data_IF_630678458948
#
_entry.id   IF_630678458948
#
_cell.length_a   1.000
_cell.length_b   1.000
_cell.length_c   1.000
_cell.angle_alpha   90.00
_cell.angle_beta   90.00
_cell.angle_gamma   90.00
#
_symmetry.space_group_name_H-M   'P 1'
#
loop_
_entity.id
_entity.type
_entity.pdbx_description
1 polymer ?
#
# COMPACT_ATOMS: atom_id res chain seq x y z
N UNK A 1 -17.98 -0.42 49.19
CA UNK A 1 -17.88 -0.24 47.42
C UNK A 1 -17.49 1.49 47.65
N UNK A 2 -15.96 1.50 47.76
CA UNK A 2 -15.83 3.37 47.87
C UNK A 2 -14.65 3.45 47.52
N UNK A 3 -13.96 3.09 46.43
CA UNK A 3 -12.63 3.63 46.00
C UNK A 3 -12.45 5.07 46.12
N UNK A 4 -12.01 5.47 46.77
CA UNK A 4 -11.86 7.11 47.14
C UNK A 4 -11.22 7.82 45.69
N UNK A 5 -11.70 8.88 45.59
CA UNK A 5 -11.47 9.59 44.29
C UNK A 5 -10.14 10.02 44.02
N UNK A 6 -9.67 10.39 45.40
CA UNK A 6 -8.27 9.79 45.93
C UNK A 6 -6.98 8.76 45.49
N UNK A 7 -7.74 7.43 45.53
CA UNK A 7 -6.67 6.63 45.37
C UNK A 7 -6.34 6.13 43.97
N UNK A 8 -7.53 6.66 43.10
CA UNK A 8 -7.58 6.74 41.78
C UNK A 8 -6.58 7.57 41.09
N UNK A 9 -6.71 9.04 41.42
CA UNK A 9 -5.71 9.99 41.43
C UNK A 9 -4.31 9.83 41.44
N UNK A 10 -4.09 9.22 42.67
CA UNK A 10 -2.33 8.63 43.07
C UNK A 10 -2.23 7.40 42.10
N UNK A 11 -3.18 6.91 41.71
CA UNK A 11 -2.55 5.42 40.97
C UNK A 11 -2.05 6.34 39.50
N UNK A 12 -3.18 7.15 38.82
CA UNK A 12 -2.98 7.97 37.79
C UNK A 12 -1.70 8.85 37.73
N UNK A 13 -1.45 9.80 38.79
CA UNK A 13 0.19 10.48 39.13
C UNK A 13 1.21 9.12 38.69
N UNK A 14 0.63 8.19 39.60
CA UNK A 14 1.87 7.15 39.53
C UNK A 14 2.58 6.46 38.33
N UNK A 15 1.48 6.30 37.28
CA UNK A 15 0.78 5.63 35.88
C UNK A 15 1.74 6.79 34.99
N UNK A 16 1.00 7.94 35.06
CA UNK A 16 1.65 9.21 34.52
C UNK A 16 3.39 9.28 34.18
N UNK A 17 3.24 9.49 35.76
CA UNK A 17 5.17 9.29 35.89
C UNK A 17 5.82 8.11 35.44
N UNK A 18 5.18 6.96 35.40
CA UNK A 18 6.02 5.78 34.88
C UNK A 18 6.37 5.86 33.47
N UNK A 19 5.01 6.37 32.79
CA UNK A 19 4.73 6.34 31.75
C UNK A 19 6.19 7.44 30.97
N UNK A 20 5.92 8.85 31.62
CA UNK A 20 6.84 9.48 31.36
C UNK A 20 8.82 9.29 31.38
N UNK A 21 8.70 8.72 32.67
CA UNK A 21 10.22 7.77 32.25
C UNK A 21 10.56 6.65 31.44
N UNK A 22 9.57 5.56 30.44
CA UNK A 22 9.51 4.86 29.69
C UNK A 22 9.53 5.53 28.45
N UNK A 23 9.15 6.58 28.18
CA UNK A 23 9.14 7.27 26.19
C UNK A 23 10.00 7.05 26.21
N UNK A 24 11.59 8.28 27.13
CA UNK A 24 12.87 7.87 26.53
C UNK A 24 13.47 6.65 25.87
N UNK A 25 12.89 5.34 26.22
CA UNK A 25 13.69 4.18 26.40
C UNK A 25 12.57 3.64 25.22
N UNK A 26 11.46 3.77 25.05
CA UNK A 26 10.73 3.71 23.69
C UNK A 26 11.06 4.36 22.37
N UNK A 27 11.33 5.87 22.67
CA UNK A 27 11.91 6.64 21.63
C UNK A 27 13.52 6.15 21.01
N UNK A 28 14.44 5.59 22.03
CA UNK A 28 15.53 4.71 22.16
C UNK A 28 15.53 3.52 21.09
N UNK A 29 14.52 2.96 21.83
CA UNK A 29 14.16 1.54 20.67
C UNK A 29 13.57 1.63 19.56
N UNK A 30 12.39 2.72 19.00
CA UNK A 30 12.41 3.11 18.03
C UNK A 30 13.66 3.39 17.05
N UNK A 31 13.93 4.22 17.53
CA UNK A 31 15.30 5.10 17.01
C UNK A 31 16.29 3.79 16.38
N UNK A 32 16.77 2.74 17.66
CA UNK A 32 17.37 1.95 16.90
C UNK A 32 16.85 0.89 15.81
N UNK A 33 15.81 0.34 16.18
CA UNK A 33 15.23 -0.42 15.32
C UNK A 33 15.00 0.30 13.89
N UNK A 34 14.84 1.79 13.37
CA UNK A 34 14.22 2.60 12.39
C UNK A 34 16.16 2.59 12.05
N UNK A 35 16.75 2.70 12.72
CA UNK A 35 18.31 2.53 12.18
C UNK A 35 18.85 1.28 11.45
N UNK A 36 18.34 0.18 11.90
CA UNK A 36 18.85 -0.77 11.47
C UNK A 36 18.18 -1.45 10.43
N UNK A 37 16.48 -0.89 10.49
CA UNK A 37 16.04 -1.06 9.24
C UNK A 37 15.99 -0.79 8.33
N UNK A 38 16.89 0.89 8.08
CA UNK A 38 17.26 1.59 6.91
C UNK A 38 18.36 1.33 6.60
N UNK A 39 19.14 1.41 7.61
CA UNK A 39 20.51 0.38 6.91
C UNK A 39 20.20 -0.65 6.63
N UNK A 40 20.02 -2.05 6.69
CA UNK A 40 19.30 -3.14 6.18
C UNK A 40 19.01 -2.57 4.79
N UNK A 41 18.14 -1.75 4.76
CA UNK A 41 17.57 -1.47 3.23
C UNK A 41 18.67 -0.53 2.28
N UNK A 42 19.20 0.20 3.30
CA UNK A 42 20.21 0.47 2.11
C UNK A 42 21.28 0.05 1.76
N UNK A 43 21.72 -1.26 2.29
CA UNK A 43 22.61 -2.48 2.12
C UNK A 43 22.14 -3.08 1.12
N UNK A 44 20.86 -3.46 1.31
CA UNK A 44 20.06 -4.46 0.42
C UNK A 44 19.73 -3.39 -1.22
N UNK A 45 19.32 -1.94 -0.99
CA UNK A 45 19.54 -1.32 -2.38
C UNK A 45 20.73 -1.01 -2.80
N UNK A 46 21.78 -1.19 -2.46
CA UNK A 46 23.13 -1.31 -3.43
C UNK A 46 23.32 -2.30 -3.88
N UNK A 47 22.97 -3.52 -3.17
CA UNK A 47 23.29 -4.62 -4.35
C UNK A 47 22.40 -5.25 -5.16
N UNK A 48 20.56 -4.45 -5.37
CA UNK A 48 20.19 -5.29 -6.49
C UNK A 48 20.60 -4.72 -7.63
N UNK A 49 20.21 -5.40 -8.76
CA UNK A 49 20.32 -4.92 -10.21
C UNK A 49 19.61 -3.62 -10.54
N UNK A 50 19.90 -3.26 -11.24
CA UNK A 50 18.68 -1.71 -11.90
C UNK A 50 17.66 -1.82 -12.31
N UNK A 51 17.19 -3.12 -12.80
CA UNK A 51 15.61 -3.26 -12.68
C UNK A 51 14.98 -3.46 -11.68
N UNK A 52 15.73 -4.48 -11.05
CA UNK A 52 14.96 -4.82 -10.01
C UNK A 52 15.16 -3.34 -8.69
N UNK A 53 15.56 -2.50 -8.83
CA UNK A 53 15.10 -1.21 -8.52
C UNK A 53 14.20 -0.68 -8.58
N UNK A 54 14.10 -0.14 -10.41
CA UNK A 54 12.73 0.62 -10.57
C UNK A 54 11.13 -0.76 -10.43
N UNK A 55 11.49 -1.96 -10.46
CA UNK A 55 10.59 -2.97 -10.39
C UNK A 55 9.96 -2.71 -8.97
N UNK A 56 10.72 -2.51 -7.69
CA UNK A 56 10.49 -2.41 -6.62
C UNK A 56 9.86 -1.06 -6.25
N UNK A 57 10.55 0.43 -7.06
CA UNK A 57 9.65 1.44 -6.48
C UNK A 57 8.15 1.51 -7.53
N UNK A 58 8.12 0.33 -8.32
CA UNK A 58 6.67 0.53 -8.91
C UNK A 58 5.63 -0.13 -8.21
N UNK A 59 6.38 -1.31 -7.41
CA UNK A 59 5.49 -2.34 -6.27
C UNK A 59 5.12 -1.04 -5.14
N UNK A 60 5.80 -0.45 -5.15
CA UNK A 60 5.75 0.75 -3.81
C UNK A 60 4.46 1.75 -4.07
N UNK A 61 4.59 2.43 -5.28
CA UNK A 61 3.95 3.38 -6.23
C UNK A 61 2.46 2.52 -6.32
N UNK A 62 2.65 0.98 -6.72
CA UNK A 62 0.96 0.29 -6.99
C UNK A 62 0.40 0.27 -5.55
N UNK A 63 1.43 -0.33 -4.27
CA UNK A 63 0.76 -0.19 -2.81
C UNK A 63 0.18 1.25 -2.41
N UNK A 64 1.17 2.37 -2.37
CA UNK A 64 0.77 3.64 -2.12
C UNK A 64 -0.82 3.84 -2.96
N UNK A 65 -0.74 4.06 -3.94
CA UNK A 65 -1.55 4.34 -5.14
C UNK A 65 -3.05 3.76 -4.66
N UNK A 66 -2.89 2.15 -4.58
CA UNK A 66 -4.08 1.39 -4.18
C UNK A 66 -4.89 1.55 -2.72
N UNK A 67 -3.96 2.76 -1.93
CA UNK A 67 -4.92 2.72 -0.32
C UNK A 67 -5.71 4.31 -0.85
N UNK A 68 -4.97 4.92 -1.52
CA UNK A 68 -5.31 6.40 -2.02
C UNK A 68 -7.10 6.44 -2.53
N UNK A 69 -7.98 7.14 -2.46
CA UNK A 69 -9.22 7.01 -2.93
C UNK A 69 -9.09 7.20 -5.04
N UNK A 70 -9.96 6.96 -5.42
CA UNK A 70 -9.45 6.36 -7.00
C UNK A 70 -10.66 7.46 -7.44
N UNK A 71 -12.11 7.95 -6.52
CA UNK A 71 -12.88 8.36 -7.41
C UNK A 71 -13.43 9.72 -6.59
N UNK A 72 -14.00 10.25 -7.63
CA UNK A 72 -14.38 11.99 -6.37
C UNK A 72 -16.22 12.10 -7.22
N UNK A 73 -17.20 12.53 -5.84
CA UNK A 73 -18.31 12.16 -6.47
C UNK A 73 -18.58 13.96 -6.06
N UNK A 74 -19.47 14.23 -6.93
CA UNK A 74 -19.70 15.58 -6.64
C UNK A 74 -21.37 15.75 -6.30
N UNK A 75 -21.88 15.99 -5.34
CA UNK A 75 -23.00 16.47 -5.04
C UNK A 75 -23.41 17.71 -5.27
N UNK A 76 -24.25 18.21 -5.16
CA UNK A 76 -24.80 19.45 -5.42
C UNK A 76 -25.92 19.53 -4.80
N UNK A 77 -25.68 20.38 -3.84
CA UNK A 77 -26.60 21.21 -2.93
C UNK A 77 -27.06 22.33 -3.06
N UNK A 78 -28.45 22.40 -3.79
CA UNK A 78 -28.40 24.06 -4.30
C UNK A 78 -27.48 24.31 -5.05
N UNK A 79 -27.18 25.52 -4.70
CA UNK A 79 -25.47 26.19 -5.03
C UNK A 79 -24.46 26.17 -4.87
N UNK A 80 -23.76 25.09 -3.76
CA UNK A 80 -22.87 24.47 -3.87
C UNK A 80 -22.64 23.35 -3.58
N UNK A 81 -21.49 22.61 -4.71
CA UNK A 81 -20.78 21.96 -5.01
C UNK A 81 -19.93 21.11 -3.69
N UNK A 82 -20.06 20.22 -3.12
CA UNK A 82 -19.26 19.19 -2.49
C UNK A 82 -18.78 18.24 -3.22
N UNK A 83 -17.50 17.84 -2.92
CA UNK A 83 -17.17 16.75 -3.13
C UNK A 83 -16.51 15.71 -2.49
N UNK A 84 -16.75 14.52 -2.77
CA UNK A 84 -16.48 13.26 -2.22
C UNK A 84 -15.29 12.26 -2.23
N UNK A 85 -14.01 12.11 -1.53
CA UNK A 85 -13.48 11.35 -2.29
C UNK A 85 -12.99 9.68 -1.73
N UNK A 86 -13.64 9.13 -2.53
CA UNK A 86 -13.74 7.56 -2.42
C UNK A 86 -13.34 6.81 -3.18
N UNK A 87 -12.83 5.53 -2.05
CA UNK A 87 -11.67 3.96 -3.00
C UNK A 87 -13.13 3.53 -3.58
N UNK A 88 -12.34 2.59 -4.17
CA UNK A 88 -13.17 1.56 -5.01
C UNK A 88 -14.13 0.31 -3.91
N UNK A 89 -15.12 -0.19 -4.10
CA UNK A 89 -15.64 -1.17 -3.29
C UNK A 89 -14.82 -2.65 -3.07
N UNK A 90 -14.06 -3.30 -3.78
CA UNK A 90 -12.77 -3.80 -3.77
C UNK A 90 -11.83 -3.39 -3.43
N UNK A 91 -11.31 -2.11 -2.86
CA UNK A 91 -9.94 -1.77 -2.85
C UNK A 91 -9.33 -2.53 -1.98
N UNK A 92 -9.91 -3.44 -1.00
CA UNK A 92 -9.24 -4.39 0.05
C UNK A 92 -8.33 -5.47 -1.17
N UNK A 93 -8.74 -5.61 -2.21
CA UNK A 93 -8.64 -6.74 -3.09
C UNK A 93 -6.67 -5.90 -3.68
N UNK A 94 -7.24 -4.98 -3.90
CA UNK A 94 -6.03 -4.34 -4.58
C UNK A 94 -5.19 -3.95 -3.21
N UNK A 95 -5.28 -3.40 -2.11
CA UNK A 95 -4.43 -2.99 -1.17
C UNK A 95 -3.85 -4.69 -1.19
N UNK A 96 -4.59 -5.74 -0.86
CA UNK A 96 -3.97 -6.76 -0.07
C UNK A 96 -2.93 -6.93 -1.35
N UNK A 97 -3.40 -7.62 -2.69
CA UNK A 97 -2.29 -7.87 -3.59
C UNK A 97 -1.09 -7.05 -3.79
N UNK A 98 -1.07 -6.16 -3.82
CA UNK A 98 -0.18 -4.44 -3.53
C UNK A 98 0.70 -4.68 -2.90
N UNK A 99 0.45 -4.79 -1.70
CA UNK A 99 0.96 -5.39 -0.41
C UNK A 99 1.79 -6.95 -0.32
N UNK A 100 0.74 -7.71 -0.52
CA UNK A 100 1.99 -9.13 -0.78
C UNK A 100 2.86 -9.25 -1.81
N UNK A 101 2.93 -8.31 -3.06
CA UNK A 101 3.35 -8.14 -4.00
C UNK A 101 4.62 -7.32 -3.68
N UNK A 102 4.23 -6.19 -3.05
CA UNK A 102 5.57 -5.38 -2.07
C UNK A 102 6.53 -6.13 -1.15
N UNK A 103 6.01 -6.71 -0.74
CA UNK A 103 6.76 -7.27 0.41
C UNK A 103 7.56 -8.97 0.04
N UNK A 104 6.37 -9.91 -0.16
CA UNK A 104 7.36 -11.06 -1.26
C UNK A 104 8.26 -10.57 -2.23
N UNK A 105 8.28 -9.80 -2.93
CA UNK A 105 9.32 -9.37 -4.04
C UNK A 105 10.03 -8.40 -3.92
N UNK A 106 9.83 -7.60 -2.78
CA UNK A 106 11.05 -6.78 -2.08
C UNK A 106 11.16 -7.48 -1.19
N UNK A 107 11.34 -8.38 -0.47
CA UNK A 107 12.31 -8.98 0.95
C UNK A 107 12.71 -10.19 0.41
N UNK A 108 11.46 -10.88 0.41
CA UNK A 108 11.80 -12.32 0.12
C UNK A 108 11.56 -13.36 -2.07
N UNK A 109 12.97 -13.18 -2.36
CA UNK A 109 13.03 -13.64 -3.70
C UNK A 109 12.74 -15.73 -3.63
N UNK A 110 11.70 -16.14 -4.14
CA UNK A 110 11.61 -17.32 -4.19
C UNK A 110 11.33 -17.70 -6.02
N UNK A 111 11.59 -18.71 -6.01
CA UNK A 111 10.75 -18.98 -7.53
C UNK A 111 8.94 -19.29 -7.34
N UNK A 112 8.28 -19.56 -6.22
CA UNK A 112 7.15 -19.21 -6.39
C UNK A 112 6.63 -17.72 -6.58
N UNK A 113 7.35 -16.79 -5.79
CA UNK A 113 7.05 -15.78 -6.09
C UNK A 113 7.17 -14.97 -7.24
N UNK A 114 7.65 -15.74 -8.08
CA UNK A 114 7.79 -14.53 -9.80
C UNK A 114 6.11 -15.55 -10.20
N UNK A 115 5.60 -16.57 -10.02
CA UNK A 115 4.36 -17.27 -10.17
C UNK A 115 3.01 -16.26 -9.55
N UNK A 116 3.16 -16.20 -8.09
CA UNK A 116 2.68 -15.42 -7.05
C UNK A 116 2.21 -13.92 -8.17
N UNK A 117 3.48 -13.73 -8.53
CA UNK A 117 3.36 -11.83 -8.99
C UNK A 117 2.43 -11.97 -9.88
N UNK A 118 3.15 -12.55 -11.68
CA UNK A 118 1.67 -12.74 -12.25
C UNK A 118 0.52 -12.98 -12.16
N UNK A 119 0.46 -13.82 -11.47
CA UNK A 119 -1.26 -14.37 -11.45
C UNK A 119 -1.68 -12.93 -10.17
N UNK A 120 -1.24 -12.66 -9.26
CA UNK A 120 -1.36 -11.09 -8.73
C UNK A 120 -1.83 -10.16 -9.63
N UNK A 121 -0.78 -9.38 -10.15
CA UNK A 121 -1.28 -8.96 -11.81
C UNK A 121 -2.43 -8.99 -12.84
N UNK A 122 -2.35 -10.25 -12.46
CA UNK A 122 -3.09 -10.67 -14.09
C UNK A 122 -4.84 -10.34 -13.24
N UNK A 123 -4.84 -10.66 -11.83
CA UNK A 123 -6.24 -10.94 -11.06
C UNK A 123 -6.26 -9.09 -10.99
N UNK A 124 -5.17 -8.64 -10.68
CA UNK A 124 -5.77 -6.91 -10.25
C UNK A 124 -6.38 -6.46 -12.11
N UNK A 125 -5.42 -7.11 -13.28
CA UNK A 125 -5.58 -6.20 -14.32
C UNK A 125 -7.48 -7.08 -14.50
N UNK A 126 -7.89 -8.05 -14.26
CA UNK A 126 -9.26 -8.36 -14.38
C UNK A 126 -10.02 -7.67 -13.61
N UNK A 127 -9.92 -7.16 -12.43
CA UNK A 127 -10.35 -6.31 -11.75
C UNK A 127 -10.62 -5.24 -12.02
N UNK A 128 -9.84 -4.55 -12.91
CA UNK A 128 -9.76 -3.50 -12.92
C UNK A 128 -10.51 -3.39 -14.28
N UNK A 129 -10.43 -4.11 -15.54
CA UNK A 129 -11.04 -4.53 -16.41
C UNK A 129 -12.82 -4.53 -16.32
N UNK A 130 -13.02 -5.39 -15.51
CA UNK A 130 -14.33 -5.58 -14.93
C UNK A 130 -14.81 -4.26 -14.26
N UNK A 131 -14.56 -3.62 -13.04
CA UNK A 131 -14.30 -2.51 -12.64
C UNK A 131 -14.89 -1.21 -13.86
N UNK A 132 -14.16 -1.04 -15.11
CA UNK A 132 -14.30 -0.43 -16.07
C UNK A 132 -15.69 -0.72 -16.62
N UNK A 133 -16.09 -2.22 -17.36
CA UNK A 133 -17.08 -2.65 -17.74
C UNK A 133 -18.39 -2.28 -16.54
N UNK A 134 -18.47 -3.19 -15.62
CA UNK A 134 -19.43 -2.67 -14.64
C UNK A 134 -19.23 -1.96 -13.11
N UNK A 135 -18.53 -0.35 -13.37
CA UNK A 135 -18.60 -0.04 -12.00
C UNK A 135 -19.39 -0.44 -10.90
N UNK A 136 -20.83 -0.26 -11.44
CA UNK A 136 -21.75 -0.46 -10.33
C UNK A 136 -21.15 -1.59 -9.37
N UNK A 137 -20.95 -2.88 -9.77
CA UNK A 137 -20.63 -4.34 -9.08
C UNK A 137 -19.37 -4.23 -8.94
N UNK A 138 -18.07 -3.69 -8.97
CA UNK A 138 -16.98 -3.45 -8.56
C UNK A 138 -16.03 -2.22 -8.24
N UNK A 139 -17.00 -0.81 -8.53
CA UNK A 139 -16.13 0.02 -7.92
C UNK A 139 -16.77 1.06 -7.05
N UNK A 140 -18.11 1.46 -7.34
CA UNK A 140 -19.22 1.96 -6.35
C UNK A 140 -20.46 1.45 -6.73
N UNK A 141 -21.13 2.27 -5.59
CA UNK A 141 -22.99 1.91 -5.45
C UNK A 141 -23.48 3.49 -5.64
N UNK A 142 -23.38 4.29 -6.62
CA UNK A 142 -23.96 5.99 -6.97
C UNK A 142 -25.03 5.63 -7.40
N UNK A 143 -25.98 6.81 -7.21
CA UNK A 143 -27.00 6.90 -7.53
C UNK A 143 -27.22 7.86 -9.18
N UNK A 144 -26.36 8.25 -9.22
CA UNK A 144 -26.24 9.22 -10.83
C UNK A 144 -24.55 8.60 -10.91
N UNK A 145 -24.32 8.31 -12.23
CA UNK A 145 -23.29 8.02 -12.68
C UNK A 145 -22.12 9.26 -13.16
N UNK A 146 -23.21 10.02 -13.72
CA UNK A 146 -22.73 11.92 -14.40
C UNK A 146 -22.21 12.52 -13.51
N UNK A 147 -22.53 12.32 -11.83
CA UNK A 147 -21.49 13.44 -11.21
C UNK A 147 -20.37 12.81 -10.15
N UNK A 148 -20.14 11.37 -10.91
CA UNK A 148 -18.37 11.01 -10.58
C UNK A 148 -17.33 11.08 -11.55
N UNK A 149 -15.96 11.26 -11.36
CA UNK A 149 -15.12 12.05 -11.56
C UNK A 149 -13.83 10.67 -11.20
N UNK A 150 -13.39 10.46 -12.14
CA UNK A 150 -11.74 9.51 -11.60
C UNK A 150 -10.82 10.66 -11.15
N UNK A 151 -10.42 10.15 -10.52
CA UNK A 151 -9.28 10.98 -9.06
C UNK A 151 -8.03 10.65 -10.02
N UNK A 152 -6.92 11.11 -10.35
CA UNK A 152 -5.43 11.03 -10.27
C UNK A 152 -4.89 9.75 -9.70
N UNK A 153 -5.35 9.30 -8.66
CA UNK A 153 -5.01 8.18 -8.35
C UNK A 153 -5.22 6.64 -8.61
N UNK A 154 -6.30 6.72 -9.05
CA UNK A 154 -6.55 5.70 -9.81
C UNK A 154 -5.83 5.63 -11.81
N UNK A 155 -5.12 6.47 -12.65
CA UNK A 155 -4.55 6.84 -13.11
C UNK A 155 -2.96 6.22 -12.57
N UNK A 156 -2.55 7.06 -11.73
CA UNK A 156 -0.98 6.59 -11.21
C UNK A 156 -1.15 4.88 -11.13
N UNK A 157 -2.07 4.42 -10.11
CA UNK A 157 -2.57 3.13 -9.99
C UNK A 157 -2.80 2.01 -11.38
N UNK A 158 -2.78 2.65 -12.36
CA UNK A 158 -2.56 2.05 -13.64
C UNK A 158 -1.30 1.71 -13.71
N UNK A 159 -0.80 3.11 -14.08
CA UNK A 159 0.72 3.30 -14.28
C UNK A 159 1.67 2.71 -13.98
N UNK A 160 1.53 2.75 -12.47
CA UNK A 160 2.83 1.78 -11.26
C UNK A 160 2.54 0.34 -11.90
N UNK A 161 0.30 -0.37 -12.30
CA UNK A 161 0.67 -1.51 -12.44
C UNK A 161 1.25 -2.59 -13.34
N UNK A 162 1.24 -1.66 -14.61
CA UNK A 162 1.40 -1.75 -15.53
C UNK A 162 3.27 -1.72 -15.76
N UNK A 163 3.93 -0.39 -15.03
CA UNK A 163 5.36 -0.16 -14.83
C UNK A 163 5.60 -1.46 -14.29
N UNK A 164 4.93 -1.81 -13.15
CA UNK A 164 5.24 -3.09 -12.00
C UNK A 164 5.61 -4.27 -12.99
N UNK A 165 4.36 -4.39 -14.14
CA UNK A 165 4.50 -5.50 -14.94
C UNK A 165 5.54 -5.65 -15.81
N UNK A 166 6.11 -4.64 -16.24
CA UNK A 166 7.13 -4.57 -17.96
C UNK A 166 8.67 -4.91 -16.77
N UNK A 167 8.39 -4.19 -15.79
CA UNK A 167 10.13 -4.13 -15.26
C UNK A 167 10.18 -5.48 -14.19
N UNK A 168 8.66 -6.37 -13.72
CA UNK A 168 9.05 -7.60 -13.08
C UNK A 168 9.28 -8.77 -14.07
N UNK A 169 9.06 -8.38 -15.51
CA UNK A 169 8.98 -9.16 -16.61
C UNK A 169 11.05 -9.15 -17.09
N UNK A 170 10.91 -8.20 -16.89
CA UNK A 170 12.79 -7.67 -17.84
C UNK A 170 13.37 -7.61 -16.13
N UNK A 171 13.38 -7.57 -15.26
CA UNK A 171 13.75 -7.92 -14.14
C UNK A 171 13.92 -9.98 -13.80
N UNK A 172 12.90 -10.57 -13.93
CA UNK A 172 13.13 -11.91 -14.25
C UNK A 172 13.88 -12.88 -15.14
N UNK A 173 13.62 -12.12 -16.25
CA UNK A 173 14.23 -12.00 -17.63
C UNK A 173 15.70 -11.89 -17.03
N UNK A 174 16.24 -10.95 -16.89
CA UNK A 174 17.71 -10.64 -16.67
C UNK A 174 18.26 -11.55 -15.49
N UNK A 175 17.85 -12.25 -14.11
CA UNK A 175 17.81 -12.96 -13.32
C UNK A 175 18.14 -13.90 -14.09
N UNK A 176 17.36 -14.96 -14.84
CA UNK A 176 17.46 -16.14 -15.53
C UNK A 176 18.74 -16.32 -16.46
N UNK A 177 19.32 -14.99 -17.03
CA UNK A 177 20.48 -14.66 -18.22
C UNK A 177 21.84 -15.07 -17.25
N UNK A 178 21.64 -14.42 -16.11
CA UNK A 178 22.64 -14.26 -15.00
C UNK A 178 22.99 -15.85 -14.25
N UNK A 179 21.83 -16.10 -13.98
CA UNK A 179 21.96 -17.84 -13.55
C UNK A 179 21.84 -18.92 -14.33
N UNK A 180 22.08 -18.81 -15.97
CA UNK A 180 22.74 -19.36 -16.74
C UNK A 180 21.24 -20.39 -17.22
N UNK A 181 20.28 -20.34 -17.10
CA UNK A 181 19.12 -20.76 -17.50
C UNK A 181 18.35 -20.63 -18.78
N UNK A 182 18.86 -20.15 -19.03
CA UNK A 182 18.57 -19.50 -20.74
C UNK A 182 19.58 -19.39 -21.63
#
# INVERSE_FOLDING_TARGET
MTSSLLSKFFLIVQFLKESVFFVPDLIFAWWHLTKKIFLTLYSYWNHKIFFDKIFFIFLFLQLLFSVLPWFSYQIRFFEITESISLGPKLNSVFILLALLNFFFLGFWKSSWTRIWFFAGQMISIVFVIWGYLDPKRYFYDFVKPEELGLGLPFYLFLGSLFGAFVFGYLTFKREDELLGRI
#
